data_IF_372109471599
#
_entry.id   IF_372109471599
#
_cell.length_a   1.000
_cell.length_b   1.000
_cell.length_c   1.000
_cell.angle_alpha   90.00
_cell.angle_beta   90.00
_cell.angle_gamma   90.00
#
_symmetry.space_group_name_H-M   'P 1'
#
loop_
_entity.id
_entity.type
_entity.pdbx_description
1 polymer ?
#
# COMPACT_ATOMS: atom_id res chain seq x y z
N UNK A 1 13.89 -27.53 30.02
CA UNK A 1 13.16 -26.38 29.78
C UNK A 1 13.22 -25.59 29.44
N UNK A 2 13.37 -26.16 28.45
CA UNK A 2 13.64 -24.73 26.87
C UNK A 2 12.54 -22.83 26.88
N UNK A 3 12.79 -22.04 27.71
CA UNK A 3 12.36 -20.87 27.35
C UNK A 3 11.67 -21.00 26.13
N UNK A 4 10.48 -21.39 25.59
CA UNK A 4 9.71 -21.08 24.44
C UNK A 4 9.50 -19.54 24.58
N UNK A 5 10.97 -18.93 23.17
CA UNK A 5 10.56 -17.34 23.26
C UNK A 5 9.07 -17.54 22.47
N UNK A 6 8.29 -16.70 22.49
CA UNK A 6 6.95 -16.44 21.92
C UNK A 6 8.10 -15.96 20.59
N UNK A 7 7.44 -16.19 19.04
CA UNK A 7 7.62 -15.31 18.00
C UNK A 7 7.40 -14.29 17.81
N UNK A 8 8.15 -13.84 17.66
CA UNK A 8 8.37 -11.96 17.21
C UNK A 8 7.24 -11.43 16.92
N UNK A 9 6.23 -10.33 17.32
CA UNK A 9 5.51 -9.70 16.19
C UNK A 9 5.96 -8.96 15.29
N UNK A 10 5.70 -9.15 13.95
CA UNK A 10 6.42 -8.43 13.02
C UNK A 10 5.52 -7.43 12.54
N UNK A 11 6.35 -5.87 12.57
CA UNK A 11 5.55 -4.76 12.49
C UNK A 11 6.25 -4.51 11.14
N UNK A 12 5.11 -3.97 10.32
CA UNK A 12 5.12 -3.48 8.82
C UNK A 12 4.22 -1.73 9.58
N UNK A 13 4.85 -1.35 8.10
CA UNK A 13 4.27 0.55 8.07
C UNK A 13 4.14 0.26 6.74
N UNK A 14 2.77 0.59 6.47
CA UNK A 14 2.26 0.44 4.89
C UNK A 14 2.17 2.03 4.79
N UNK A 15 2.59 2.68 3.42
CA UNK A 15 2.76 3.66 2.75
C UNK A 15 2.14 3.61 1.60
N UNK A 16 1.36 4.80 1.36
CA UNK A 16 0.64 4.67 -0.19
C UNK A 16 0.41 6.22 -0.84
N UNK A 17 0.19 6.03 -2.03
CA UNK A 17 -0.78 7.27 -2.33
C UNK A 17 0.51 8.51 -2.70
N UNK A 18 1.80 8.40 -2.60
CA UNK A 18 2.90 9.50 -2.83
C UNK A 18 2.05 10.35 -3.74
N UNK A 19 1.94 10.12 -4.63
CA UNK A 19 1.39 10.77 -6.36
C UNK A 19 2.55 11.99 -6.25
N UNK A 20 3.83 11.30 -6.55
CA UNK A 20 5.19 12.56 -6.62
C UNK A 20 5.02 12.90 -7.85
N UNK A 21 5.06 14.52 -7.93
CA UNK A 21 5.21 15.03 -9.23
C UNK A 21 6.74 14.93 -9.72
N UNK A 22 6.82 15.19 -10.76
CA UNK A 22 8.17 15.24 -11.56
C UNK A 22 9.04 16.25 -10.93
N UNK A 23 8.32 17.75 -10.58
CA UNK A 23 8.83 18.93 -9.89
C UNK A 23 8.91 18.88 -8.34
N UNK A 24 9.37 18.47 -7.72
CA UNK A 24 9.31 18.81 -6.00
C UNK A 24 8.31 19.63 -5.25
N UNK A 25 8.04 20.75 -6.37
CA UNK A 25 7.28 22.19 -5.91
C UNK A 25 6.28 22.18 -6.84
N UNK A 26 5.62 21.06 -7.28
CA UNK A 26 4.07 21.33 -8.49
C UNK A 26 3.61 20.48 -7.18
N UNK A 27 2.26 20.96 -7.69
CA UNK A 27 0.54 20.97 -7.37
C UNK A 27 0.06 20.02 -7.85
N UNK A 28 -1.08 18.31 -6.64
CA UNK A 28 -1.57 17.91 -6.72
C UNK A 28 -3.08 18.24 -6.28
N UNK A 29 -4.23 18.98 -6.94
CA UNK A 29 -5.38 19.68 -5.81
C UNK A 29 -5.01 20.38 -4.62
N UNK A 30 -4.05 21.40 -5.48
CA UNK A 30 -3.33 22.40 -3.82
C UNK A 30 -1.86 21.86 -3.83
N UNK A 31 -2.14 20.27 -3.65
CA UNK A 31 -1.20 20.13 -2.21
C UNK A 31 0.17 19.65 -2.96
N UNK A 32 1.29 20.36 -2.60
CA UNK A 32 3.21 19.89 -3.07
C UNK A 32 3.13 18.89 -2.18
N UNK A 33 2.53 17.75 -2.73
CA UNK A 33 3.09 15.77 -2.70
C UNK A 33 3.96 15.30 -2.22
N UNK A 34 5.34 15.91 -2.64
CA UNK A 34 6.48 16.19 -1.98
C UNK A 34 6.85 16.64 -0.48
N UNK A 35 6.14 17.46 -0.06
CA UNK A 35 6.42 18.14 1.03
C UNK A 35 5.15 17.09 1.98
N UNK A 36 3.91 17.08 1.24
CA UNK A 36 3.42 16.35 2.26
C UNK A 36 3.95 14.79 2.95
N UNK A 37 4.12 14.09 1.81
CA UNK A 37 5.00 12.59 1.64
C UNK A 37 6.23 12.80 2.74
N UNK A 38 7.17 13.58 2.36
CA UNK A 38 8.53 14.04 3.86
C UNK A 38 8.10 14.57 4.98
N UNK A 39 6.73 15.02 4.99
CA UNK A 39 6.29 15.24 6.53
C UNK A 39 5.48 14.06 7.23
N UNK A 40 5.11 12.89 6.22
CA UNK A 40 4.30 11.62 7.04
C UNK A 40 5.82 10.47 7.21
N UNK A 41 6.89 10.96 6.39
CA UNK A 41 8.24 9.89 6.70
C UNK A 41 8.45 10.34 7.70
N UNK A 42 8.75 12.05 8.02
CA UNK A 42 9.36 12.37 9.34
C UNK A 42 8.01 12.04 10.90
N UNK A 43 6.88 11.46 10.30
CA UNK A 43 6.18 11.66 11.64
C UNK A 43 6.33 9.87 12.06
N UNK A 44 6.90 8.74 10.97
CA UNK A 44 7.03 7.85 11.16
C UNK A 44 8.33 7.58 12.42
N UNK A 45 9.28 8.47 13.22
CA UNK A 45 10.37 8.48 13.56
C UNK A 45 11.41 7.93 13.58
N UNK A 46 11.82 8.13 12.15
CA UNK A 46 13.05 7.56 12.44
C UNK A 46 13.83 6.21 13.26
N UNK A 47 13.74 6.95 14.72
CA UNK A 47 14.34 6.47 15.91
C UNK A 47 14.09 5.77 16.43
N UNK A 48 12.12 5.14 16.09
CA UNK A 48 11.99 4.27 16.51
C UNK A 48 11.12 2.86 15.43
N UNK A 49 12.05 3.06 14.15
CA UNK A 49 11.85 2.24 13.40
C UNK A 49 13.36 1.58 13.59
N UNK A 50 13.23 0.05 13.74
CA UNK A 50 13.98 -0.79 14.17
C UNK A 50 14.54 -1.62 12.64
N UNK A 51 15.58 -2.05 12.27
CA UNK A 51 16.22 -2.85 11.32
C UNK A 51 15.39 -4.31 11.51
N UNK A 52 14.33 -4.85 11.90
CA UNK A 52 13.46 -6.03 12.05
C UNK A 52 12.20 -5.68 11.66
N UNK A 53 11.68 -4.29 11.86
CA UNK A 53 10.63 -4.18 11.18
C UNK A 53 10.87 -4.14 9.82
N UNK A 54 10.08 -3.50 9.18
CA UNK A 54 9.19 -3.64 7.56
C UNK A 54 8.18 -2.76 7.06
N UNK A 55 8.67 -1.76 5.97
CA UNK A 55 8.24 -0.76 4.98
C UNK A 55 7.60 -0.93 3.58
N UNK A 56 6.51 -1.62 3.81
CA UNK A 56 5.53 -1.34 2.39
C UNK A 56 4.62 -0.42 1.59
N UNK A 57 5.07 -0.31 0.80
CA UNK A 57 4.37 1.00 -0.18
C UNK A 57 3.67 0.33 -1.47
N UNK A 58 2.54 0.76 -0.95
CA UNK A 58 1.07 -0.14 -2.07
C UNK A 58 0.66 0.79 -3.19
N UNK A 59 1.77 1.47 -4.09
CA UNK A 59 1.72 2.19 -5.47
C UNK A 59 1.04 3.52 -4.91
N UNK A 60 1.00 4.48 -6.74
CA UNK A 60 0.97 5.45 -7.30
C UNK A 60 1.80 5.82 -5.85
N UNK A 61 2.92 5.94 -6.18
CA UNK A 61 4.21 6.21 -5.81
C UNK A 61 4.65 7.92 -6.55
N UNK A 62 4.17 7.31 -7.52
CA UNK A 62 4.42 8.57 -8.87
C UNK A 62 3.04 8.97 -9.42
N UNK A 63 2.63 10.10 -9.25
CA UNK A 63 2.09 10.57 -10.45
C UNK A 63 2.31 11.35 -11.63
N UNK A 64 3.55 11.13 -11.82
CA UNK A 64 4.21 11.67 -13.14
C UNK A 64 5.00 10.37 -12.98
N UNK A 65 5.19 9.82 -13.72
CA UNK A 65 6.01 8.05 -13.88
C UNK A 65 7.47 8.42 -14.39
N UNK A 66 8.33 9.52 -13.90
CA UNK A 66 9.54 9.59 -14.59
C UNK A 66 10.32 9.13 -13.65
N UNK A 67 11.74 8.99 -14.51
CA UNK A 67 12.81 8.24 -13.69
C UNK A 67 13.03 8.91 -12.67
N UNK A 68 13.30 10.47 -12.97
CA UNK A 68 13.62 11.30 -11.50
C UNK A 68 13.14 11.24 -10.58
N UNK A 69 11.62 10.93 -10.59
CA UNK A 69 10.79 11.28 -9.47
C UNK A 69 10.78 10.07 -8.69
N UNK A 70 11.06 8.86 -9.35
CA UNK A 70 11.59 7.33 -8.81
C UNK A 70 12.76 7.57 -8.37
N UNK A 71 13.84 8.70 -8.36
CA UNK A 71 15.36 8.45 -8.12
C UNK A 71 15.18 9.40 -7.37
N UNK A 72 14.64 10.22 -6.83
CA UNK A 72 14.31 11.08 -5.99
C UNK A 72 13.45 10.75 -4.86
N UNK A 73 12.28 9.89 -4.72
CA UNK A 73 11.74 8.46 -3.85
C UNK A 73 12.78 8.15 -3.10
N UNK A 74 13.33 7.55 -4.16
CA UNK A 74 14.57 6.59 -3.46
C UNK A 74 15.81 7.30 -2.36
N UNK A 75 15.85 8.72 -3.09
CA UNK A 75 16.71 9.51 -2.23
C UNK A 75 16.18 9.75 -0.76
N UNK A 76 14.98 9.58 -0.98
CA UNK A 76 13.72 10.01 0.71
C UNK A 76 14.31 9.02 1.45
N UNK A 77 14.40 7.57 0.89
CA UNK A 77 14.12 6.26 1.82
C UNK A 77 15.55 5.73 2.10
N UNK A 78 16.74 6.08 1.48
CA UNK A 78 17.48 6.13 1.94
C UNK A 78 18.19 5.78 3.33
N UNK A 79 17.63 6.54 4.14
CA UNK A 79 17.90 6.62 5.31
C UNK A 79 17.08 6.23 6.63
N UNK A 80 15.98 4.80 5.85
CA UNK A 80 15.45 4.15 6.72
C UNK A 80 16.69 2.91 7.26
N UNK A 81 16.41 1.97 7.83
CA UNK A 81 17.50 1.09 8.55
C UNK A 81 16.94 -0.17 7.99
N UNK A 82 15.38 -0.47 8.05
CA UNK A 82 15.04 -1.83 7.60
C UNK A 82 14.50 -1.96 6.00
N UNK A 83 14.21 -3.19 5.85
CA UNK A 83 13.78 -3.45 4.25
C UNK A 83 12.60 -2.78 4.02
N UNK A 84 12.69 -2.25 2.62
CA UNK A 84 11.20 -1.64 2.23
C UNK A 84 11.08 -2.39 0.84
N UNK A 85 9.30 -2.64 0.51
CA UNK A 85 9.05 -3.34 -0.51
C UNK A 85 8.14 -2.30 -1.20
N UNK A 86 8.19 -2.65 -2.04
CA UNK A 86 6.54 -1.75 -3.20
C UNK A 86 6.27 -2.91 -3.99
N UNK A 87 5.28 -1.94 -4.27
CA UNK A 87 4.18 -2.59 -5.54
C UNK A 87 4.27 -1.24 -6.12
N UNK A 88 3.55 -1.23 -7.70
CA UNK A 88 2.86 -0.11 -8.56
C UNK A 88 1.62 -0.16 -8.10
N UNK A 89 1.18 1.09 -8.24
CA UNK A 89 -0.19 1.61 -8.59
C UNK A 89 -0.21 2.29 -10.11
N UNK A 90 -2.10 2.43 -10.46
CA UNK A 90 -2.22 2.89 -11.72
C UNK A 90 -2.04 3.94 -12.09
N UNK A 91 -0.90 5.16 -11.64
CA UNK A 91 0.01 6.14 -11.93
C UNK A 91 1.62 5.71 -12.33
N UNK A 92 1.78 4.53 -11.51
CA UNK A 92 2.96 4.24 -11.83
C UNK A 92 3.28 3.41 -13.56
N UNK A 93 4.63 3.65 -13.73
CA UNK A 93 4.75 2.76 -14.77
C UNK A 93 6.10 1.44 -14.21
N UNK A 94 5.79 0.39 -14.24
CA UNK A 94 5.99 -0.60 -13.48
C UNK A 94 7.80 -0.67 -13.75
N UNK A 95 8.30 -0.28 -15.15
CA UNK A 95 9.01 -0.72 -16.29
C UNK A 95 10.14 0.32 -15.52
N UNK A 96 9.81 1.56 -15.70
CA UNK A 96 10.14 2.63 -15.36
C UNK A 96 10.82 2.82 -13.32
N UNK A 97 9.41 2.45 -12.54
CA UNK A 97 9.92 2.04 -11.51
C UNK A 97 11.08 1.00 -11.04
N UNK A 98 10.87 0.22 -11.65
CA UNK A 98 12.01 -1.21 -11.28
C UNK A 98 13.40 -0.33 -11.91
N UNK A 99 13.64 -0.20 -13.02
CA UNK A 99 14.86 0.85 -13.04
C UNK A 99 15.33 1.84 -12.14
N UNK A 100 14.84 2.37 -11.98
CA UNK A 100 15.05 3.78 -11.29
C UNK A 100 14.95 3.85 -9.46
N UNK A 101 13.97 3.05 -9.28
CA UNK A 101 13.64 2.83 -7.82
C UNK A 101 13.88 1.42 -7.61
N UNK A 102 14.09 0.63 -7.83
CA UNK A 102 14.48 -0.70 -7.15
C UNK A 102 15.89 -1.10 -7.12
N UNK A 103 16.51 -1.27 -5.54
CA UNK A 103 18.02 -1.84 -5.79
C UNK A 103 17.98 -2.76 -4.37
N UNK A 104 19.08 -2.65 -3.78
CA UNK A 104 19.12 -3.99 -3.05
C UNK A 104 18.41 -3.58 -0.95
N UNK A 105 18.34 -1.90 -1.36
CA UNK A 105 17.31 -1.61 0.01
C UNK A 105 15.87 -1.46 -0.48
N UNK A 106 15.60 -1.10 -1.49
CA UNK A 106 14.19 -0.77 -2.15
C UNK A 106 13.84 -2.19 -2.75
N UNK A 107 12.67 -2.59 -2.70
CA UNK A 107 12.65 -4.16 -3.43
C UNK A 107 10.91 -4.56 -3.91
N UNK A 108 11.18 -5.12 -5.17
CA UNK A 108 9.99 -5.13 -6.02
C UNK A 108 9.60 -6.87 -5.54
N UNK A 109 9.20 -7.49 -4.72
CA UNK A 109 9.15 -9.24 -4.66
C UNK A 109 8.04 -9.42 -4.80
N UNK A 110 7.40 -10.35 -5.16
CA UNK A 110 6.25 -11.11 -5.31
C UNK A 110 5.90 -11.93 -4.24
N UNK A 111 6.86 -12.43 -3.36
CA UNK A 111 6.61 -13.22 -2.06
C UNK A 111 7.94 -12.55 -1.15
N UNK A 112 7.18 -12.18 0.15
CA UNK A 112 8.25 -12.07 1.37
C UNK A 112 8.18 -13.04 2.02
N UNK A 113 8.85 -13.55 3.10
CA UNK A 113 9.19 -14.33 4.32
C UNK A 113 9.57 -13.32 5.42
N UNK A 114 8.27 -13.37 6.32
CA UNK A 114 8.16 -12.38 7.81
C UNK A 114 7.93 -13.38 8.44
N UNK A 115 8.84 -13.88 9.17
CA UNK A 115 8.67 -15.24 10.03
C UNK A 115 7.43 -16.01 10.15
N UNK A 116 6.89 -16.16 10.65
CA UNK A 116 5.37 -17.02 10.76
C UNK A 116 4.56 -16.49 9.30
N UNK A 117 4.94 -15.13 8.59
CA UNK A 117 3.70 -14.62 7.93
C UNK A 117 4.58 -14.85 6.53
N UNK A 118 3.98 -14.38 5.23
CA UNK A 118 4.15 -14.60 4.02
C UNK A 118 3.24 -13.39 3.63
N UNK A 119 3.95 -12.22 3.15
CA UNK A 119 3.41 -11.20 2.46
C UNK A 119 3.69 -11.55 0.63
N UNK A 120 2.29 -11.82 0.40
CA UNK A 120 2.54 -11.70 -1.29
C UNK A 120 2.00 -10.59 -1.62
N UNK A 121 2.87 -9.89 -2.95
CA UNK A 121 2.66 -8.40 -3.81
C UNK A 121 2.12 -8.98 -4.76
N UNK A 122 0.66 -8.67 -5.06
CA UNK A 122 0.67 -8.28 -6.73
C UNK A 122 0.49 -7.01 -7.07
N UNK A 123 0.48 -7.29 -8.82
CA UNK A 123 0.52 -5.84 -9.22
C UNK A 123 -1.01 -6.08 -10.30
N UNK A 124 -1.74 -5.65 -9.75
CA UNK A 124 -3.44 -5.25 -10.09
C UNK A 124 -3.34 -4.02 -11.22
N UNK A 125 -2.63 -3.40 -11.72
CA UNK A 125 -2.72 -2.09 -13.07
C UNK A 125 -2.93 -2.48 -14.18
N UNK A 126 -3.20 -1.86 -14.58
CA UNK A 126 -3.67 -2.01 -16.04
C UNK A 126 -3.45 -0.81 -16.87
N UNK A 127 -2.48 -0.71 -17.78
CA UNK A 127 -1.75 0.34 -18.73
C UNK A 127 -2.85 1.65 -18.99
N UNK A 128 -3.01 2.36 -18.54
CA UNK A 128 -3.44 3.99 -18.94
C UNK A 128 -4.91 3.52 -18.69
N UNK A 129 -5.28 3.19 -17.30
CA UNK A 129 -6.71 2.91 -16.67
C UNK A 129 -6.43 2.72 -15.33
N UNK A 130 -7.61 3.58 -14.68
CA UNK A 130 -7.43 3.93 -13.07
C UNK A 130 -8.33 2.80 -12.30
N UNK A 131 -8.77 1.60 -13.44
CA UNK A 131 -8.92 0.60 -12.92
C UNK A 131 -7.90 -0.80 -12.35
N UNK A 132 -8.11 -1.81 -11.63
CA UNK A 132 -7.44 -2.61 -11.27
C UNK A 132 -8.17 -4.16 -12.05
N UNK A 133 -7.06 -4.94 -12.04
CA UNK A 133 -7.43 -6.11 -12.64
C UNK A 133 -6.23 -6.81 -12.53
N UNK A 134 -6.31 -7.99 -11.96
CA UNK A 134 -4.98 -9.37 -11.86
C UNK A 134 -5.24 -10.29 -13.16
N UNK A 135 -4.17 -10.03 -13.84
CA UNK A 135 -3.90 -10.53 -15.33
C UNK A 135 -3.78 -12.19 -14.63
N UNK A 136 -4.02 -13.05 -16.13
CA UNK A 136 -3.89 -14.46 -15.67
C UNK A 136 -2.35 -14.42 -15.28
N UNK A 137 -1.35 -13.89 -15.79
CA UNK A 137 0.04 -14.22 -15.20
C UNK A 137 0.34 -13.89 -13.74
N UNK A 138 -0.84 -12.77 -12.74
CA UNK A 138 -0.64 -12.57 -12.14
C UNK A 138 -1.43 -13.98 -10.91
N UNK A 139 -2.35 -13.84 -11.25
CA UNK A 139 -3.40 -15.16 -10.90
C UNK A 139 -2.81 -16.66 -10.83
N UNK A 140 -1.68 -17.10 -11.56
CA UNK A 140 -1.16 -18.24 -11.89
C UNK A 140 0.18 -17.88 -10.79
N UNK A 141 0.72 -16.65 -10.87
CA UNK A 141 2.06 -16.17 -9.61
C UNK A 141 1.48 -16.33 -7.81
N UNK A 142 0.27 -15.49 -7.71
CA UNK A 142 -0.51 -15.88 -6.60
C UNK A 142 -0.95 -17.50 -6.36
N UNK A 143 -1.22 -18.15 -6.83
CA UNK A 143 -1.40 -19.52 -6.82
C UNK A 143 -0.36 -20.56 -6.90
N UNK A 144 0.66 -20.24 -7.15
CA UNK A 144 2.22 -20.51 -7.18
C UNK A 144 2.97 -20.31 -5.67
N UNK A 145 2.36 -18.89 -5.49
CA UNK A 145 3.24 -18.13 -4.05
C UNK A 145 2.42 -18.75 -2.80
N UNK A 146 0.84 -19.26 -3.08
CA UNK A 146 0.25 -19.04 -1.71
C UNK A 146 0.41 -20.97 -1.73
N UNK A 147 0.77 -22.05 -2.80
CA UNK A 147 1.69 -23.00 -2.10
C UNK A 147 2.97 -23.08 -1.79
N UNK A 148 3.28 -22.04 -1.84
CA UNK A 148 5.36 -21.98 -1.79
C UNK A 148 5.43 -21.36 -0.25
N UNK A 149 4.18 -20.68 0.19
CA UNK A 149 4.67 -20.06 1.18
C UNK A 149 4.90 -20.92 2.41
N UNK A 150 6.00 -20.21 3.07
CA UNK A 150 6.50 -21.15 4.50
C UNK A 150 5.95 -20.55 5.71
N UNK A 151 5.64 -19.13 5.41
CA UNK A 151 4.78 -18.90 6.79
C UNK A 151 3.55 -19.77 6.87
N UNK A 152 2.88 -19.31 8.69
CA UNK A 152 1.38 -20.20 9.08
C UNK A 152 0.51 -19.26 8.65
N UNK A 153 0.88 -17.86 8.24
CA UNK A 153 0.07 -16.91 7.85
C UNK A 153 0.41 -15.67 6.61
N UNK A 154 -0.58 -16.19 5.61
CA UNK A 154 -0.55 -14.91 4.28
C UNK A 154 -0.94 -13.72 5.08
N UNK A 155 -0.08 -12.47 4.37
CA UNK A 155 -1.03 -11.55 3.90
C UNK A 155 -0.36 -11.24 2.01
N UNK A 156 -1.87 -10.54 1.87
CA UNK A 156 -1.94 -10.38 -0.01
C UNK A 156 -1.74 -8.91 0.30
N UNK A 157 -0.71 -8.07 -0.80
CA UNK A 157 -0.75 -6.63 -0.56
C UNK A 157 -1.04 -6.60 -2.61
N UNK A 158 -1.49 -5.28 -2.78
CA UNK A 158 -2.02 -5.15 -4.08
C UNK A 158 -2.37 -3.49 -4.18
N UNK A 159 -2.32 -2.92 -4.80
CA UNK A 159 -2.65 -0.86 -5.10
C UNK A 159 -4.28 -1.28 -4.74
N UNK A 160 -5.15 -1.86 -5.68
CA UNK A 160 -6.75 -1.77 -6.26
C UNK A 160 -7.09 -2.23 -5.06
N UNK A 161 -8.53 -1.58 -4.73
CA UNK A 161 -9.06 -2.65 -3.97
C UNK A 161 -10.10 -3.48 -3.86
N UNK A 162 -10.25 -4.87 -3.82
CA UNK A 162 -11.09 -5.81 -4.15
C UNK A 162 -12.40 -5.74 -4.05
N UNK A 163 -12.72 -5.48 -3.20
CA UNK A 163 -14.15 -5.09 -2.25
C UNK A 163 -14.63 -3.76 -2.33
N UNK A 164 -16.35 -3.41 -2.96
CA UNK A 164 -16.71 -2.26 -2.47
C UNK A 164 -16.08 -1.28 -1.10
N UNK A 165 -16.07 0.02 -1.80
CA UNK A 165 -15.32 0.92 -0.23
C UNK A 165 -16.88 1.55 0.19
N UNK A 166 -17.78 2.08 -0.48
CA UNK A 166 -18.37 2.54 -0.60
C UNK A 166 -18.58 3.75 -0.88
N UNK A 167 -17.70 4.30 -1.97
CA UNK A 167 -17.91 5.48 -2.75
C UNK A 167 -18.42 5.30 -3.96
N UNK A 168 -19.41 5.31 -4.60
CA UNK A 168 -19.74 4.91 -6.11
C UNK A 168 -18.60 5.63 -6.89
N UNK A 169 -18.11 6.37 -7.08
CA UNK A 169 -17.32 7.17 -7.86
C UNK A 169 -15.87 5.69 -7.88
N UNK A 170 -15.74 5.67 -6.54
CA UNK A 170 -14.61 4.91 -6.39
C UNK A 170 -14.34 3.11 -6.56
N UNK A 171 -15.61 3.16 -6.73
CA UNK A 171 -15.95 1.11 -6.78
C UNK A 171 -16.21 1.19 -8.30
N UNK A 172 -16.03 1.61 -8.66
CA UNK A 172 -16.01 1.64 -10.36
C UNK A 172 -14.57 1.38 -10.67
N UNK A 173 -13.25 1.39 -10.44
CA UNK A 173 -12.46 1.21 -10.12
C UNK A 173 -11.63 0.44 -9.27
N UNK A 174 -12.27 -0.71 -8.55
CA UNK A 174 -12.14 -1.78 -8.09
C UNK A 174 -10.99 -2.83 -8.80
N UNK A 175 -10.81 -3.94 -8.05
CA UNK A 175 -9.90 -5.13 -9.30
C UNK A 175 -10.92 -5.88 -9.80
N UNK A 176 -11.23 -5.39 -10.96
CA UNK A 176 -12.40 -6.12 -12.08
C UNK A 176 -13.04 -7.37 -12.09
N UNK A 177 -11.83 -8.04 -11.60
CA UNK A 177 -11.72 -9.83 -11.52
C UNK A 177 -11.50 -10.28 -10.07
N UNK A 178 -12.13 -9.54 -9.48
CA UNK A 178 -12.53 -9.86 -7.49
C UNK A 178 -13.06 -11.04 -7.71
N UNK A 179 -13.80 -11.35 -8.05
CA UNK A 179 -14.54 -13.35 -8.21
C UNK A 179 -13.47 -14.41 -8.12
N UNK A 180 -12.66 -14.50 -9.59
CA UNK A 180 -11.48 -15.00 -9.92
C UNK A 180 -10.36 -15.15 -8.52
N UNK A 181 -10.12 -13.81 -8.59
CA UNK A 181 -9.01 -13.26 -7.46
C UNK A 181 -9.50 -14.47 -5.82
N UNK A 182 -11.05 -14.14 -5.35
CA UNK A 182 -11.36 -14.93 -4.47
C UNK A 182 -11.21 -16.51 -4.10
N UNK A 183 -11.80 -16.59 -5.33
CA UNK A 183 -11.33 -17.85 -5.96
C UNK A 183 -9.93 -18.90 -6.22
N UNK A 184 -9.19 -18.18 -5.97
CA UNK A 184 -7.72 -18.49 -5.82
C UNK A 184 -7.38 -18.16 -4.81
N UNK A 185 -7.19 -17.26 -3.87
CA UNK A 185 -7.39 -17.08 -2.31
C UNK A 185 -7.91 -17.99 -1.60
N UNK A 186 -9.41 -18.66 -1.90
CA UNK A 186 -10.02 -19.70 -0.95
C UNK A 186 -9.30 -21.29 -1.24
N UNK A 187 -8.33 -20.88 -2.07
CA UNK A 187 -7.39 -22.52 -1.99
C UNK A 187 -6.57 -22.63 -1.11
N UNK A 188 -6.24 -21.51 -0.39
CA UNK A 188 -5.31 -21.49 1.35
C UNK A 188 -6.08 -20.91 2.29
N UNK A 189 -6.53 -21.83 3.28
CA UNK A 189 -6.87 -21.56 4.60
C UNK A 189 -5.78 -20.50 5.47
N UNK A 190 -4.92 -20.08 5.06
CA UNK A 190 -3.65 -19.39 5.55
C UNK A 190 -3.61 -18.14 5.47
N UNK A 191 -4.61 -17.57 4.20
CA UNK A 191 -4.75 -15.92 4.34
C UNK A 191 -6.00 -15.56 4.95
N UNK A 192 -5.27 -14.31 5.39
CA UNK A 192 -5.43 -13.48 7.01
C UNK A 192 -6.15 -12.03 6.69
N UNK A 193 -5.31 -11.49 5.35
CA UNK A 193 -5.49 -10.39 5.05
C UNK A 193 -5.46 -9.85 3.88
N UNK A 194 -5.61 -9.19 3.13
CA UNK A 194 -5.48 -8.34 1.94
C UNK A 194 -5.23 -6.64 2.33
N UNK A 195 -3.87 -6.05 2.02
CA UNK A 195 -4.29 -4.81 2.43
C UNK A 195 -3.89 -3.99 1.04
N UNK A 196 -4.38 -2.70 0.86
CA UNK A 196 -4.76 -1.82 -0.73
C UNK A 196 -4.19 -0.59 -0.11
N UNK A 197 -3.49 0.09 -1.46
CA UNK A 197 -3.92 1.78 -1.45
C UNK A 197 -5.06 1.91 -2.38
N UNK A 198 -4.90 2.86 -2.83
CA UNK A 198 -5.83 3.68 -3.82
C UNK A 198 -7.09 4.64 -3.45
N UNK A 199 -7.71 3.91 -2.38
CA UNK A 199 -8.95 4.64 -1.75
C UNK A 199 -8.83 5.99 -0.74
N UNK A 200 -7.70 6.05 -0.73
CA UNK A 200 -7.25 7.09 0.25
C UNK A 200 -8.19 7.53 1.53
N UNK A 201 -8.44 6.10 2.07
CA UNK A 201 -8.94 6.07 3.23
C UNK A 201 -8.88 5.15 3.93
N UNK A 202 -8.94 5.42 5.41
CA UNK A 202 -8.71 4.19 6.13
C UNK A 202 -9.94 3.27 6.83
N UNK A 203 -9.86 2.30 5.71
CA UNK A 203 -10.79 1.28 5.36
C UNK A 203 -10.52 0.17 6.39
N UNK A 204 -11.48 -0.64 6.56
CA UNK A 204 -11.21 -2.48 7.76
C UNK A 204 -12.62 -3.12 7.40
N UNK A 205 -12.57 -3.94 6.52
CA UNK A 205 -13.17 -4.81 6.26
C UNK A 205 -13.29 -6.28 6.70
N UNK A 206 -14.38 -7.29 6.99
CA UNK A 206 -14.64 -8.27 7.14
C UNK A 206 -15.09 -8.82 5.68
N UNK A 207 -14.27 -9.48 4.86
CA UNK A 207 -14.77 -10.38 3.69
C UNK A 207 -14.64 -12.19 4.09
N UNK A 208 -15.62 -13.02 4.67
CA UNK A 208 -15.21 -14.09 5.27
C UNK A 208 -14.49 -13.93 6.08
N UNK A 209 -13.27 -15.53 5.76
CA UNK A 209 -12.41 -15.05 7.09
C UNK A 209 -10.74 -14.09 6.67
N UNK A 210 -10.99 -13.29 5.65
CA UNK A 210 -10.10 -12.55 5.46
C UNK A 210 -10.15 -10.75 5.87
N UNK A 211 -9.34 -10.27 6.40
CA UNK A 211 -9.80 -8.98 6.49
C UNK A 211 -9.26 -8.16 5.58
N UNK A 212 -10.10 -7.27 5.30
CA UNK A 212 -9.82 -6.22 3.71
C UNK A 212 -9.27 -4.81 3.93
N UNK A 213 -7.64 -4.47 4.03
CA UNK A 213 -7.35 -3.46 5.00
C UNK A 213 -7.25 -2.00 4.17
N UNK A 214 -7.46 -0.83 3.73
CA UNK A 214 -7.33 0.06 3.08
C UNK A 214 -6.18 1.19 3.85
N UNK A 215 -5.40 1.97 3.72
CA UNK A 215 -4.70 2.67 3.98
C UNK A 215 -4.93 4.77 3.36
N UNK A 216 -4.99 5.11 4.55
CA UNK A 216 -5.01 6.81 4.28
C UNK A 216 -3.75 6.78 3.17
N UNK A 217 -4.05 7.93 2.34
CA UNK A 217 -2.55 8.45 1.49
C UNK A 217 -1.92 9.23 2.05
N UNK A 218 -0.78 9.48 1.49
CA UNK A 218 0.56 10.53 2.04
C UNK A 218 0.27 12.01 1.71
N UNK A 219 -0.52 12.49 0.72
CA UNK A 219 -1.16 13.44 0.21
C UNK A 219 -2.64 13.85 0.58
N UNK A 220 -3.53 13.56 0.14
CA UNK A 220 -4.96 13.77 0.35
C UNK A 220 -6.20 12.67 0.73
N UNK A 221 -6.90 13.19 1.49
CA UNK A 221 -8.25 12.07 1.37
C UNK A 221 -9.48 11.94 1.07
N UNK A 222 -9.93 11.40 0.13
CA UNK A 222 -11.34 11.15 -0.46
C UNK A 222 -12.16 10.91 0.49
N UNK A 223 -13.32 11.43 0.19
CA UNK A 223 -14.54 11.44 1.14
C UNK A 223 -15.25 10.02 1.04
N UNK A 224 -15.10 9.15 2.26
CA UNK A 224 -15.87 8.41 2.19
C UNK A 224 -17.58 8.15 2.23
N UNK A 225 -17.89 7.08 1.13
CA UNK A 225 -19.67 7.20 0.71
C UNK A 225 -19.71 8.19 0.01
N UNK A 226 -19.09 8.46 -0.60
CA UNK A 226 -19.15 9.88 -1.58
C UNK A 226 -19.70 8.77 -3.22
N UNK A 227 -20.96 9.52 -3.49
CA UNK A 227 -21.43 9.29 -5.12
C UNK A 227 -20.32 9.67 -6.22
N UNK A 228 -19.52 10.91 -5.82
CA UNK A 228 -18.91 11.52 -6.86
C UNK A 228 -17.63 11.75 -6.65
N UNK A 229 -16.57 12.30 -7.24
CA UNK A 229 -15.58 12.81 -6.21
C UNK A 229 -15.25 13.91 -5.62
N UNK A 230 -14.90 13.47 -4.29
CA UNK A 230 -14.44 14.33 -3.10
C UNK A 230 -13.65 14.15 -2.20
N UNK A 231 -13.00 15.44 -2.11
CA UNK A 231 -11.79 15.65 -0.88
C UNK A 231 -11.98 15.87 0.48
N UNK A 232 -11.37 14.72 1.24
CA UNK A 232 -11.82 15.13 2.69
C UNK A 232 -11.10 15.94 3.14
N UNK A 233 -11.79 16.51 4.50
CA UNK A 233 -10.86 17.53 5.60
C UNK A 233 -9.88 16.65 6.79
N UNK A 234 -9.95 15.40 6.41
CA UNK A 234 -9.00 14.37 7.55
C UNK A 234 -7.14 14.50 6.61
N UNK A 235 -5.83 14.79 7.65
CA UNK A 235 -4.44 14.92 7.38
C UNK A 235 -4.41 13.46 6.74
N UNK A 236 -3.11 13.22 5.93
CA UNK A 236 -2.78 12.61 5.68
C UNK A 236 -1.84 11.60 6.78
N UNK A 237 -1.43 10.77 6.74
CA UNK A 237 -0.85 9.74 7.32
C UNK A 237 -0.36 8.05 6.63
N UNK A 238 -0.28 7.52 7.23
CA UNK A 238 0.00 5.45 7.20
C UNK A 238 -0.62 4.82 8.01
N UNK A 239 -0.44 3.79 7.83
CA UNK A 239 -0.71 2.28 8.74
C UNK A 239 0.15 1.64 9.27
N UNK A 240 -0.15 1.45 10.55
CA UNK A 240 0.90 0.47 11.31
C UNK A 240 0.19 -0.91 11.47
N UNK A 241 0.87 -2.21 11.02
CA UNK A 241 0.15 -3.27 11.12
C UNK A 241 1.23 -4.38 12.04
N UNK A 242 0.52 -4.56 13.27
CA UNK A 242 1.50 -5.92 13.85
C UNK A 242 1.15 -7.27 13.30
N UNK A 243 2.14 -8.25 12.88
CA UNK A 243 1.30 -9.46 12.57
C UNK A 243 1.68 -10.23 13.50
N UNK A 244 0.75 -10.76 14.20
CA UNK A 244 1.25 -11.44 15.64
C UNK A 244 1.28 -13.27 15.10
N UNK A 245 1.97 -14.14 15.96
CA UNK A 245 2.52 -15.69 15.37
C UNK A 245 1.31 -16.16 15.42
N UNK A 246 0.00 -16.05 15.89
CA UNK A 246 -0.91 -16.58 15.85
C UNK A 246 -1.97 -16.47 14.88
N UNK A 247 -1.55 -15.41 14.06
CA UNK A 247 -2.13 -14.56 12.84
C UNK A 247 -3.71 -13.49 12.85
N UNK A 248 -3.37 -13.25 14.64
CA UNK A 248 -3.58 -12.42 14.60
C UNK A 248 -2.79 -11.07 14.06
N UNK A 249 -4.28 -9.61 13.10
CA UNK A 249 -3.05 -8.49 13.18
C UNK A 249 -3.85 -7.41 14.10
N UNK A 250 -3.20 -7.01 14.69
CA UNK A 250 -3.22 -5.21 15.00
C UNK A 250 -3.25 -4.13 14.52
N UNK A 251 -3.82 -3.24 14.06
CA UNK A 251 -3.45 -1.98 13.32
C UNK A 251 -3.77 -0.78 13.65
N UNK A 252 -3.19 0.35 13.43
CA UNK A 252 -3.38 1.89 13.73
C UNK A 252 -3.22 2.47 12.79
N UNK A 253 -3.86 3.45 12.14
CA UNK A 253 -3.43 4.58 11.45
C UNK A 253 -3.03 6.00 12.41
N UNK A 254 -1.89 6.34 11.95
CA UNK A 254 -1.37 7.23 12.21
C UNK A 254 -1.45 8.37 11.42
N UNK A 255 -1.49 9.91 11.42
CA UNK A 255 -1.98 10.69 10.52
C UNK A 255 -1.28 12.28 11.57
N UNK A 256 -0.81 12.72 9.96
CA UNK A 256 -0.16 14.32 10.76
C UNK A 256 -1.62 15.25 11.30
N UNK A 257 -1.11 15.86 12.26
CA UNK A 257 -1.81 16.80 13.20
C UNK A 257 -2.45 18.02 12.06
N UNK A 258 -1.84 18.27 11.24
CA UNK A 258 -2.45 19.15 10.28
C UNK A 258 -2.94 18.88 8.72
N UNK A 259 -3.72 19.65 8.17
CA UNK A 259 -3.73 19.23 6.91
C UNK A 259 -2.68 20.20 5.83
N UNK A 260 -2.84 19.34 4.86
CA UNK A 260 -1.56 19.95 3.74
C UNK A 260 -2.38 21.66 3.42
N UNK A 261 -1.25 22.58 3.56
CA UNK A 261 -0.98 23.74 2.89
C UNK A 261 -1.93 23.52 1.28
N UNK A 262 -2.77 24.13 1.12
CA UNK A 262 -3.05 24.61 -0.03
C UNK A 262 -3.98 23.98 -0.47
N UNK A 263 -4.56 22.46 -0.14
CA UNK A 263 -5.59 21.59 0.07
C UNK A 263 -6.96 22.38 -1.02
N UNK A 264 -6.80 21.97 -1.78
CA UNK A 264 -8.14 22.12 -2.54
C UNK A 264 -9.20 21.31 -2.20
N UNK A 265 -10.10 21.59 -1.60
CA UNK A 265 -11.56 20.77 -0.90
C UNK A 265 -12.52 21.02 -2.08
N UNK A 266 -12.72 22.34 -3.46
CA UNK A 266 -13.68 21.87 -4.08
C UNK A 266 -13.21 21.48 -5.80
N UNK A 267 -12.11 20.76 -5.59
CA UNK A 267 -11.51 19.92 -6.97
C UNK A 267 -12.54 19.42 -7.15
N UNK A 268 -12.91 18.95 -8.86
CA UNK A 268 -13.58 17.53 -9.13
C UNK A 268 -13.20 16.71 -10.17
N UNK A 269 -12.00 16.45 -9.85
CA UNK A 269 -10.54 15.26 -10.16
C UNK A 269 -8.98 15.51 -9.92
N UNK A 270 -8.90 14.27 -10.59
CA UNK A 270 -6.89 14.67 -10.76
C UNK A 270 -6.44 13.66 -12.09
#
# INVERSE_FOLDING_TARGET
MTSGQQPATIRLFQITDFHLRTSPVDTLNGVVTDLSFRNVLKSLNPLEIKASDHILLTGDLAQDPDPITYQRLKSYLKHLTCPVYCLPGNHDDPETMNKALIDADIRYESQIELGTWTLICLDSTIRKSPKGRLSLAQLDLLESNLLSAKGDHIMIALHHHPIPCGSEWMDTMTVQNSDEFFHVLNSSSKVRAIVCGHIHQAFDRQQDNIRIIGTPSTCFQFTPKSSDFSIDTIPPGYRVLELMADGNIRTEVVRLNELPEGLDIGSSGY
#
